data_IF_179962574935
#
_entry.id   IF_179962574935
#
_cell.length_a   1.000
_cell.length_b   1.000
_cell.length_c   1.000
_cell.angle_alpha   90.00
_cell.angle_beta   90.00
_cell.angle_gamma   90.00
#
_symmetry.space_group_name_H-M   'P 1'
#
loop_
_entity.id
_entity.type
_entity.pdbx_description
1 polymer ?
#
# COMPACT_ATOMS: atom_id res chain seq x y z
N UNK A 1 13.26 33.62 8.56
CA UNK A 1 11.85 34.61 8.99
C UNK A 1 10.71 33.74 9.37
N UNK A 2 10.47 33.40 10.80
CA UNK A 2 9.19 32.88 10.97
C UNK A 2 7.72 33.01 10.64
N UNK A 3 6.99 31.88 10.40
CA UNK A 3 5.93 32.24 9.58
C UNK A 3 4.92 33.79 10.83
N UNK A 4 4.23 34.34 10.39
CA UNK A 4 2.96 35.07 11.12
C UNK A 4 2.18 34.42 11.64
N UNK A 5 1.24 34.19 12.86
CA UNK A 5 0.23 33.33 12.70
C UNK A 5 -0.95 33.68 11.64
N UNK A 6 -0.88 34.47 10.97
CA UNK A 6 -2.11 34.60 9.84
C UNK A 6 -1.54 33.63 8.72
N UNK A 7 -0.42 33.58 8.63
CA UNK A 7 -0.12 32.85 7.39
C UNK A 7 -0.38 30.89 7.74
N UNK A 8 -0.14 30.88 8.96
CA UNK A 8 -0.28 29.60 9.68
C UNK A 8 -1.91 29.32 9.61
N UNK A 9 -2.55 30.27 10.18
CA UNK A 9 -4.23 29.63 10.21
C UNK A 9 -4.28 29.61 8.42
N UNK A 10 -4.30 30.59 7.71
CA UNK A 10 -4.36 30.14 6.62
C UNK A 10 -4.07 28.86 5.72
N UNK A 11 -2.47 28.19 6.27
CA UNK A 11 -2.08 27.01 6.07
C UNK A 11 -3.27 26.14 6.74
N UNK A 12 -3.66 25.90 7.57
CA UNK A 12 -4.88 24.92 8.15
C UNK A 12 -5.59 25.20 7.90
N UNK A 13 -6.30 26.24 7.40
CA UNK A 13 -7.94 25.85 7.09
C UNK A 13 -7.36 25.28 5.37
N UNK A 14 -6.28 25.54 4.42
CA UNK A 14 -6.13 24.89 3.25
C UNK A 14 -6.19 23.37 3.28
N UNK A 15 -5.53 23.00 3.96
CA UNK A 15 -5.64 21.71 4.68
C UNK A 15 -6.65 21.20 4.98
N UNK A 16 -7.62 22.19 5.66
CA UNK A 16 -9.03 21.33 6.50
C UNK A 16 -10.02 21.13 4.68
N UNK A 17 -9.81 22.22 4.15
CA UNK A 17 -10.53 22.29 3.34
C UNK A 17 -10.20 21.40 2.19
N UNK A 18 -9.15 20.59 2.28
CA UNK A 18 -8.80 19.45 1.41
C UNK A 18 -9.00 18.24 1.82
N UNK A 19 -9.16 18.53 3.09
CA UNK A 19 -9.46 17.19 4.05
C UNK A 19 -10.57 16.77 4.25
N UNK A 20 -11.30 18.14 4.34
CA UNK A 20 -12.84 17.70 4.24
C UNK A 20 -13.59 17.17 3.27
N UNK A 21 -13.37 16.62 1.88
CA UNK A 21 -13.47 16.07 1.35
C UNK A 21 -13.56 14.63 1.44
N UNK A 22 -12.27 14.21 2.05
CA UNK A 22 -11.78 12.82 2.30
C UNK A 22 -12.59 12.25 3.98
N UNK A 23 -13.51 13.14 4.42
CA UNK A 23 -14.09 12.70 5.58
C UNK A 23 -14.99 12.22 5.87
N UNK A 24 -15.72 11.56 3.85
CA UNK A 24 -16.54 10.88 4.20
C UNK A 24 -16.73 9.65 4.54
N UNK A 25 -17.69 8.96 5.42
CA UNK A 25 -17.24 8.08 6.12
C UNK A 25 -16.53 6.32 4.99
N UNK A 26 -15.30 6.27 5.79
CA UNK A 26 -15.02 5.33 4.41
C UNK A 26 -16.13 4.11 4.91
N UNK A 27 -16.68 3.41 4.25
CA UNK A 27 -17.75 2.09 4.71
C UNK A 27 -17.00 1.41 5.52
N UNK A 28 -17.27 1.36 6.87
CA UNK A 28 -16.88 0.48 7.91
C UNK A 28 -15.78 -0.27 7.52
N UNK A 29 -14.70 -0.33 7.38
CA UNK A 29 -13.87 -1.47 7.18
C UNK A 29 -14.38 -2.32 8.36
N UNK A 30 -14.74 -3.88 7.86
CA UNK A 30 -15.09 -4.71 8.61
C UNK A 30 -14.41 -4.89 9.87
N UNK A 31 -14.90 -5.12 10.72
CA UNK A 31 -13.80 -5.01 12.25
C UNK A 31 -12.65 -5.61 12.36
N UNK A 32 -11.58 -4.66 11.94
CA UNK A 32 -10.40 -5.13 11.84
C UNK A 32 -9.98 -6.50 13.24
N UNK A 33 -9.97 -7.31 12.69
CA UNK A 33 -9.14 -8.15 13.53
C UNK A 33 -7.59 -7.57 14.38
N UNK A 34 -8.11 -7.62 15.31
CA UNK A 34 -6.93 -7.18 16.01
C UNK A 34 -5.73 -7.80 16.30
N UNK A 35 -4.71 -7.58 15.50
CA UNK A 35 -3.71 -8.43 15.41
C UNK A 35 -2.55 -7.22 16.20
N UNK A 36 -2.25 -7.69 17.62
CA UNK A 36 -1.71 -6.92 18.72
C UNK A 36 -0.37 -7.36 17.97
N UNK A 37 0.25 -7.84 17.57
CA UNK A 37 1.74 -8.22 17.06
C UNK A 37 2.06 -7.69 15.51
N UNK A 38 0.84 -6.95 14.99
CA UNK A 38 1.17 -6.99 13.48
C UNK A 38 1.73 -5.04 13.40
N UNK A 39 2.94 -5.28 12.76
CA UNK A 39 3.59 -3.45 12.65
C UNK A 39 2.36 -2.74 12.04
N UNK A 40 1.59 -3.22 11.01
CA UNK A 40 0.34 -2.54 10.44
C UNK A 40 -1.16 -2.88 10.60
N UNK A 41 -1.09 -2.60 11.90
CA UNK A 41 -2.60 -3.03 11.84
C UNK A 41 -3.74 -2.01 11.54
N UNK A 42 -3.55 -1.01 10.80
CA UNK A 42 -4.51 -0.19 10.29
C UNK A 42 -4.40 -0.24 8.68
N UNK A 43 -3.45 -1.51 8.26
CA UNK A 43 -3.81 -1.63 7.12
C UNK A 43 -4.34 -3.13 6.53
N UNK A 44 -5.15 -3.14 6.11
CA UNK A 44 -6.05 -4.70 5.23
C UNK A 44 -5.12 -5.47 4.79
N UNK A 45 -5.17 -6.43 5.36
CA UNK A 45 -4.24 -7.64 5.03
C UNK A 45 -4.93 -8.59 3.97
N UNK A 46 -3.92 -8.90 3.24
CA UNK A 46 -4.43 -9.95 1.85
C UNK A 46 -4.14 -11.63 2.67
N UNK A 47 -5.94 -12.01 2.34
CA UNK A 47 -5.84 -13.86 2.84
C UNK A 47 -4.51 -14.66 2.37
N UNK A 48 -4.09 -14.21 1.02
CA UNK A 48 -2.69 -14.97 0.33
C UNK A 48 -1.95 -14.29 -0.37
N UNK A 49 -0.86 -15.18 -0.72
CA UNK A 49 0.13 -14.10 -1.68
C UNK A 49 -0.55 -13.68 -3.10
N UNK A 50 -1.25 -14.69 -3.57
CA UNK A 50 -2.35 -14.38 -4.67
C UNK A 50 -2.84 -12.92 -5.13
N UNK A 51 -3.44 -12.69 -3.79
CA UNK A 51 -4.42 -11.54 -3.46
C UNK A 51 -3.60 -10.33 -3.62
N UNK A 52 -2.19 -10.42 -2.64
CA UNK A 52 -1.17 -9.23 -2.24
C UNK A 52 -0.69 -9.32 -3.77
N UNK A 53 -0.40 -10.07 -4.23
CA UNK A 53 0.09 -9.29 -6.00
C UNK A 53 -0.75 -8.96 -6.71
N UNK A 54 -2.16 -9.69 -6.58
CA UNK A 54 -3.27 -8.35 -7.13
C UNK A 54 -3.76 -7.47 -6.86
N UNK A 55 -2.95 -6.97 -5.69
CA UNK A 55 -3.14 -5.76 -4.98
C UNK A 55 -2.34 -5.25 -5.79
N UNK A 56 -0.75 -5.23 -5.74
CA UNK A 56 0.12 -4.59 -6.16
C UNK A 56 0.20 -4.52 -7.56
N UNK A 57 -0.92 -4.86 -8.64
CA UNK A 57 -0.90 -5.35 -9.85
C UNK A 57 -2.37 -3.72 -10.00
N UNK A 58 -3.26 -3.73 -9.11
CA UNK A 58 -3.57 -2.63 -9.14
C UNK A 58 -3.13 -1.61 -8.48
N UNK A 59 -2.84 -1.32 -7.78
CA UNK A 59 -1.70 -0.30 -7.06
C UNK A 59 -0.67 0.10 -8.28
N UNK A 60 -0.12 -0.43 -9.25
CA UNK A 60 0.43 0.00 -9.93
C UNK A 60 -0.31 0.41 -11.20
N UNK A 61 -1.53 0.10 -11.70
CA UNK A 61 -2.05 0.41 -12.82
C UNK A 61 -2.75 1.95 -12.19
N UNK A 62 -2.70 2.85 -10.85
CA UNK A 62 -3.25 3.77 -10.57
C UNK A 62 -1.57 4.79 -9.97
N UNK A 63 -0.93 4.15 -10.26
CA UNK A 63 0.83 5.30 -9.98
C UNK A 63 1.18 5.48 -11.45
N UNK A 64 0.91 6.86 -11.42
CA UNK A 64 1.47 7.96 -12.67
C UNK A 64 2.86 8.05 -12.75
N UNK A 65 4.09 7.65 -13.56
CA UNK A 65 5.45 7.86 -13.12
C UNK A 65 6.33 6.67 -12.98
N UNK A 66 7.39 7.76 -12.08
CA UNK A 66 8.30 6.66 -11.44
C UNK A 66 7.63 6.11 -9.82
N UNK A 67 6.97 4.43 -10.13
CA UNK A 67 6.23 3.61 -9.46
C UNK A 67 7.53 3.33 -8.79
N UNK A 68 7.20 3.18 -7.37
CA UNK A 68 8.29 2.23 -6.69
C UNK A 68 8.14 1.13 -6.75
N UNK A 69 9.10 -0.16 -6.11
CA UNK A 69 8.89 -1.51 -6.64
C UNK A 69 8.14 -1.96 -5.81
N UNK A 70 6.99 -2.09 -5.69
CA UNK A 70 6.00 -3.18 -4.60
C UNK A 70 6.14 -4.58 -4.38
N UNK A 71 6.37 -4.89 -3.27
CA UNK A 71 6.58 -5.88 -2.73
C UNK A 71 5.48 -6.89 -2.10
N UNK A 72 5.60 -8.30 -1.27
CA UNK A 72 4.54 -8.71 -0.44
C UNK A 72 5.37 -9.68 0.21
N UNK A 73 4.86 -9.77 1.65
CA UNK A 73 5.48 -10.47 2.69
C UNK A 73 4.47 -10.83 3.22
N UNK A 74 4.56 -11.98 4.01
CA UNK A 74 4.10 -12.71 5.18
C UNK A 74 4.72 -12.37 6.16
N UNK A 75 3.50 -11.62 7.28
CA UNK A 75 4.03 -10.74 8.34
C UNK A 75 3.32 -11.68 9.86
N UNK A 76 4.22 -11.05 10.87
CA UNK A 76 3.97 -11.71 11.90
C UNK A 76 2.50 -12.17 12.59
N UNK A 77 1.44 -11.17 11.86
CA UNK A 77 0.38 -11.79 11.70
C UNK A 77 -0.58 -12.84 11.74
N UNK A 78 0.63 -13.13 10.64
CA UNK A 78 0.32 -14.50 9.40
C UNK A 78 -0.55 -14.00 8.17
N UNK A 79 -0.47 -13.01 8.19
CA UNK A 79 -1.56 -12.60 7.01
C UNK A 79 -0.51 -11.65 6.01
N UNK A 80 -0.63 -11.10 4.92
CA UNK A 80 0.02 -10.85 3.54
C UNK A 80 -0.06 -9.60 3.63
N UNK A 81 0.95 -8.89 3.05
CA UNK A 81 1.07 -7.30 3.60
C UNK A 81 2.09 -6.53 2.26
N UNK A 82 1.55 -5.36 2.09
CA UNK A 82 2.12 -4.92 0.64
C UNK A 82 3.13 -4.05 0.95
N UNK A 83 4.41 -3.95 0.81
CA UNK A 83 5.47 -2.86 1.16
C UNK A 83 6.25 -1.78 0.05
N UNK A 84 6.90 -0.88 -0.47
CA UNK A 84 7.66 -0.30 -1.19
C UNK A 84 8.91 -0.52 -0.78
N UNK A 85 9.18 -0.69 1.09
CA UNK A 85 10.80 -0.77 1.56
C UNK A 85 11.24 -2.36 1.16
N UNK A 86 12.20 -1.67 0.78
CA UNK A 86 13.75 -2.61 0.10
C UNK A 86 14.14 -3.39 1.32
N UNK A 87 13.96 -2.76 2.60
CA UNK A 87 14.27 -3.65 3.96
C UNK A 87 13.18 -4.57 4.23
N UNK A 88 13.15 -5.70 4.26
CA UNK A 88 11.50 -6.61 4.70
C UNK A 88 12.61 -7.04 6.48
N UNK A 89 11.76 -6.54 7.25
CA UNK A 89 11.21 -7.23 8.13
C UNK A 89 11.08 -9.03 8.83
N UNK A 90 10.74 -9.10 7.56
CA UNK A 90 9.97 -9.94 7.57
C UNK A 90 10.08 -11.32 6.30
N UNK A 91 9.74 -12.71 6.25
CA UNK A 91 9.97 -13.54 5.37
C UNK A 91 9.63 -13.11 4.01
N UNK A 92 10.49 -12.56 3.18
CA UNK A 92 9.93 -12.65 1.92
C UNK A 92 9.62 -13.98 0.94
N UNK A 93 8.08 -13.58 0.09
CA UNK A 93 8.13 -14.75 -0.50
C UNK A 93 8.63 -14.58 -2.13
N UNK A 94 9.68 -15.84 -2.19
CA UNK A 94 10.30 -15.17 -3.59
C UNK A 94 9.13 -14.93 -4.86
N UNK A 95 9.56 -13.97 -5.72
CA UNK A 95 8.46 -13.92 -6.40
C UNK A 95 8.68 -15.13 -7.68
N UNK A 96 7.10 -15.18 -8.02
CA UNK A 96 6.75 -16.22 -8.87
C UNK A 96 7.52 -16.30 -10.31
N UNK A 97 7.95 -17.14 -10.57
CA UNK A 97 8.90 -17.38 -11.49
C UNK A 97 8.25 -16.66 -13.02
N UNK A 98 8.79 -15.65 -13.58
CA UNK A 98 8.51 -14.83 -14.67
C UNK A 98 8.02 -15.75 -16.15
N UNK A 99 7.25 -16.66 -16.69
CA UNK A 99 6.95 -17.10 -17.52
C UNK A 99 7.46 -16.47 -18.67
N UNK A 100 8.97 -17.05 -19.12
CA UNK A 100 9.25 -16.73 -20.50
C UNK A 100 8.00 -16.89 -21.80
N UNK A 101 7.45 -16.20 -22.38
CA UNK A 101 6.97 -16.78 -23.69
C UNK A 101 8.14 -16.72 -24.31
N UNK A 102 7.87 -18.45 -25.48
CA UNK A 102 8.97 -18.91 -26.02
C UNK A 102 8.22 -18.35 -27.56
N UNK A 103 9.25 -17.31 -28.37
CA UNK A 103 8.27 -16.87 -29.17
C UNK A 103 8.69 -17.94 -30.26
N UNK A 104 7.23 -18.41 -30.93
CA UNK A 104 7.63 -18.96 -32.02
C UNK A 104 8.19 -18.51 -33.05
N UNK A 105 9.35 -19.55 -33.44
CA UNK A 105 10.44 -19.33 -34.72
C UNK A 105 9.48 -19.72 -35.82
N UNK A 106 8.99 -19.10 -36.78
CA UNK A 106 8.22 -19.03 -37.94
C UNK A 106 9.72 -19.41 -39.11
N UNK A 107 9.30 -20.65 -39.72
CA UNK A 107 10.52 -21.65 -40.63
C UNK A 107 9.58 -21.17 -42.00
#
# INVERSE_FOLDING_TARGET
MPFSDDDLEAFYRDVEARTAFREQPRRRRRAGVDYPACPTPDKLPFASPADAREGIDRLRRHLVGTAPELRYYECSCRAWHITSSAQLIHRRVPPAPARRRKGKKKR
#
